data_IF_778749570152
#
_entry.id   IF_778749570152
#
_cell.length_a   1.000
_cell.length_b   1.000
_cell.length_c   1.000
_cell.angle_alpha   90.00
_cell.angle_beta   90.00
_cell.angle_gamma   90.00
#
_symmetry.space_group_name_H-M   'P 1'
#
loop_
_entity.id
_entity.type
_entity.pdbx_description
1 polymer ?
#
# COMPACT_ATOMS: atom_id res chain seq x y z
N UNK A 1 2.20 20.97 19.76
CA UNK A 1 2.97 21.76 18.45
C UNK A 1 2.18 22.10 17.33
N UNK A 2 2.03 23.54 17.17
CA UNK A 2 1.07 24.43 16.15
C UNK A 2 1.91 24.63 15.07
N UNK A 3 1.97 23.78 13.71
CA UNK A 3 2.84 23.79 12.72
C UNK A 3 1.92 24.58 11.60
N UNK A 4 2.59 25.11 10.84
CA UNK A 4 2.24 25.75 9.49
C UNK A 4 1.59 24.61 8.88
N UNK A 5 0.58 24.40 7.89
CA UNK A 5 0.11 23.31 7.36
C UNK A 5 1.42 22.74 6.02
N UNK A 6 2.46 23.58 5.79
CA UNK A 6 3.26 23.69 4.70
C UNK A 6 4.97 22.82 5.46
N UNK A 7 4.87 22.90 6.56
CA UNK A 7 5.82 22.25 7.33
C UNK A 7 5.73 20.82 8.71
N UNK A 8 5.93 19.69 8.42
CA UNK A 8 6.21 18.58 9.33
C UNK A 8 7.32 18.32 10.06
N UNK A 9 6.93 18.65 11.24
CA UNK A 9 7.73 17.96 12.61
C UNK A 9 7.56 16.50 13.00
N UNK A 10 8.29 15.74 13.01
CA UNK A 10 7.96 14.42 14.01
C UNK A 10 8.31 14.65 15.54
N UNK A 11 6.95 14.50 16.33
CA UNK A 11 7.09 14.91 17.70
C UNK A 11 7.43 13.73 18.53
N UNK A 12 8.27 12.34 17.85
CA UNK A 12 8.97 11.43 18.78
C UNK A 12 9.79 11.64 18.61
N UNK A 13 10.96 12.18 18.05
CA UNK A 13 11.99 12.62 18.23
C UNK A 13 12.63 13.87 19.02
N UNK A 14 13.92 13.79 19.19
CA UNK A 14 14.00 15.26 20.44
C UNK A 14 14.77 15.95 19.16
N UNK A 15 14.92 15.40 18.20
CA UNK A 15 15.81 15.99 17.01
C UNK A 15 14.66 16.21 16.04
N UNK A 16 14.20 17.21 15.84
CA UNK A 16 12.61 17.30 14.67
C UNK A 16 13.04 17.30 13.26
N UNK A 17 12.99 16.83 12.21
CA UNK A 17 13.50 16.95 11.08
C UNK A 17 11.86 18.04 10.28
N UNK A 18 12.87 19.09 9.74
CA UNK A 18 11.24 19.53 9.15
C UNK A 18 11.44 19.56 7.45
N UNK A 19 10.18 18.47 7.27
CA UNK A 19 10.15 19.00 5.86
C UNK A 19 8.85 20.19 5.14
N UNK A 20 8.89 20.56 4.11
CA UNK A 20 8.10 20.97 3.39
C UNK A 20 7.63 20.58 2.21
N UNK A 21 6.05 21.31 1.49
CA UNK A 21 5.75 20.99 -0.06
C UNK A 21 6.49 21.24 -0.75
N UNK A 22 6.24 20.21 -1.96
CA UNK A 22 6.69 20.67 -2.99
C UNK A 22 6.60 22.19 -3.77
N UNK A 23 5.27 22.51 -3.21
CA UNK A 23 4.48 24.30 -3.45
C UNK A 23 5.22 24.94 -2.93
N UNK A 24 5.94 25.15 -1.76
CA UNK A 24 6.93 26.51 -1.24
C UNK A 24 7.70 26.77 -1.88
N UNK A 25 7.59 28.16 -2.58
CA UNK A 25 8.85 28.57 -2.76
C UNK A 25 9.95 29.18 -2.27
N UNK A 26 11.10 28.72 -3.28
CA UNK A 26 12.65 28.52 -2.66
C UNK A 26 12.91 29.88 -2.00
N UNK A 27 13.90 29.92 -1.35
CA UNK A 27 14.01 31.02 -0.46
C UNK A 27 13.98 31.37 1.40
N UNK A 28 14.45 32.03 1.99
CA UNK A 28 14.39 32.33 3.62
C UNK A 28 12.70 32.35 4.26
N UNK A 29 12.48 31.48 4.81
CA UNK A 29 11.44 31.43 5.48
C UNK A 29 11.29 31.03 7.15
N UNK A 30 10.41 31.95 7.93
CA UNK A 30 11.04 32.04 9.07
C UNK A 30 9.12 31.24 9.32
N UNK A 31 10.00 30.21 10.55
CA UNK A 31 9.08 29.12 11.14
C UNK A 31 8.78 29.76 12.43
N UNK A 32 7.66 29.96 13.08
CA UNK A 32 7.01 29.86 14.11
C UNK A 32 7.47 28.53 15.11
N UNK A 33 7.92 28.52 16.34
CA UNK A 33 8.08 27.46 16.64
C UNK A 33 7.18 27.57 17.97
N UNK A 34 6.29 27.50 18.29
CA UNK A 34 5.78 27.38 19.78
C UNK A 34 5.91 25.91 20.80
N UNK A 35 6.57 26.12 22.07
CA UNK A 35 6.27 24.76 23.33
C UNK A 35 5.65 25.24 24.03
N UNK A 36 4.77 24.12 24.16
CA UNK A 36 4.04 24.42 25.48
C UNK A 36 4.57 23.55 26.77
N UNK A 37 5.34 23.23 27.77
CA UNK A 37 5.79 22.76 28.44
C UNK A 37 4.24 21.94 29.21
N UNK A 38 4.36 20.67 30.09
CA UNK A 38 3.44 20.16 30.92
C UNK A 38 3.42 20.80 31.74
N UNK A 39 3.60 22.11 32.51
CA UNK A 39 2.61 23.25 33.21
C UNK A 39 1.51 24.25 33.13
N UNK A 40 1.78 24.07 31.67
CA UNK A 40 1.02 24.66 30.79
C UNK A 40 1.42 26.26 30.06
N UNK A 41 3.31 26.60 30.91
CA UNK A 41 3.84 27.44 30.21
C UNK A 41 4.19 27.67 28.16
N UNK A 42 4.00 28.40 27.78
CA UNK A 42 4.27 29.05 26.03
C UNK A 42 5.59 29.64 26.04
N UNK A 43 6.21 29.18 25.01
CA UNK A 43 7.58 29.49 24.59
C UNK A 43 7.53 29.14 23.02
N UNK A 44 7.97 30.62 22.41
CA UNK A 44 7.78 31.00 21.07
C UNK A 44 9.03 31.84 20.64
N UNK A 45 9.74 30.89 19.58
CA UNK A 45 10.44 31.10 19.07
C UNK A 45 10.55 31.51 17.45
N UNK A 46 11.26 31.58 16.49
CA UNK A 46 11.26 31.89 15.27
C UNK A 46 12.40 30.97 14.98
N UNK A 47 12.28 30.34 13.79
CA UNK A 47 13.58 29.11 13.57
C UNK A 47 13.28 30.08 11.54
N UNK A 48 14.60 29.60 11.35
CA UNK A 48 14.90 30.35 9.98
C UNK A 48 15.48 28.93 9.35
N UNK A 49 14.82 28.49 7.76
CA UNK A 49 14.65 27.67 7.32
C UNK A 49 15.20 28.47 5.84
N UNK A 50 16.48 28.29 5.27
CA UNK A 50 16.31 28.10 3.51
C UNK A 50 15.85 27.04 2.87
N UNK A 51 14.53 27.22 2.25
CA UNK A 51 13.94 26.62 1.08
C UNK A 51 15.08 26.59 -0.42
N UNK A 52 15.39 25.55 -0.99
CA UNK A 52 16.27 25.79 -1.82
C UNK A 52 15.46 25.52 -2.82
N UNK A 53 15.56 26.27 -4.25
CA UNK A 53 15.15 25.73 -5.58
C UNK A 53 14.93 24.22 -5.78
N UNK A 54 13.79 23.33 -6.30
CA UNK A 54 14.38 22.01 -6.82
C UNK A 54 14.77 22.14 -8.13
N UNK A 55 15.98 21.86 -8.19
CA UNK A 55 16.16 21.34 -9.61
C UNK A 55 15.89 19.83 -10.09
N UNK A 56 14.53 19.90 -10.71
CA UNK A 56 14.31 18.86 -11.52
C UNK A 56 15.21 18.29 -12.55
N UNK A 57 16.26 17.29 -12.36
CA UNK A 57 16.84 16.49 -13.25
C UNK A 57 16.27 16.18 -14.41
N UNK A 58 16.90 15.74 -15.42
CA UNK A 58 15.57 15.58 -16.66
C UNK A 58 15.76 13.84 -16.18
N UNK A 59 14.71 13.23 -16.14
CA UNK A 59 14.25 11.83 -15.58
C UNK A 59 13.72 11.70 -14.53
N UNK A 60 14.08 12.52 -13.32
CA UNK A 60 13.05 12.94 -12.23
C UNK A 60 11.62 12.57 -12.20
N UNK A 61 11.53 11.72 -11.45
CA UNK A 61 9.49 11.56 -11.27
C UNK A 61 9.17 12.74 -10.53
N UNK A 62 7.73 13.02 -11.08
CA UNK A 62 6.91 13.87 -10.26
C UNK A 62 5.72 13.74 -10.02
N UNK A 63 5.15 13.89 -9.37
CA UNK A 63 3.93 13.31 -9.01
C UNK A 63 2.60 13.85 -9.82
N UNK A 64 2.99 15.81 -10.46
CA UNK A 64 2.00 16.29 -10.89
C UNK A 64 2.07 15.63 -12.79
N UNK A 65 3.21 14.92 -12.85
CA UNK A 65 3.55 14.32 -14.28
C UNK A 65 2.62 12.73 -14.11
N UNK A 66 2.02 12.16 -13.17
CA UNK A 66 1.88 10.70 -12.60
C UNK A 66 0.59 10.54 -13.91
N UNK A 67 0.92 9.61 -14.79
CA UNK A 67 -0.20 8.96 -15.57
C UNK A 67 -0.64 7.40 -14.87
N UNK A 68 -1.49 7.81 -13.92
CA UNK A 68 -1.54 6.63 -13.26
C UNK A 68 -2.60 5.33 -13.61
N UNK A 69 -2.26 4.24 -13.54
CA UNK A 69 -3.35 3.08 -14.05
C UNK A 69 -3.52 2.32 -12.87
N UNK A 70 -4.40 1.98 -12.38
CA UNK A 70 -4.88 1.49 -11.35
C UNK A 70 -5.48 0.28 -11.81
N UNK A 71 -4.96 -0.85 -11.13
CA UNK A 71 -5.69 -2.73 -11.59
C UNK A 71 -5.88 -3.44 -10.34
N UNK A 72 -7.20 -3.83 -10.40
CA UNK A 72 -7.22 -5.04 -9.36
C UNK A 72 -6.40 -6.32 -10.14
N UNK A 73 -5.11 -6.44 -9.48
CA UNK A 73 -4.30 -7.24 -9.93
C UNK A 73 -4.66 -8.79 -10.04
N UNK A 74 -5.74 -9.35 -9.39
CA UNK A 74 -6.25 -10.46 -9.80
C UNK A 74 -6.70 -10.37 -11.33
N UNK A 75 -7.33 -9.72 -11.84
CA UNK A 75 -8.32 -9.35 -13.22
C UNK A 75 -7.29 -8.88 -14.28
N UNK A 76 -6.01 -8.73 -14.15
CA UNK A 76 -5.46 -7.39 -15.02
C UNK A 76 -4.43 -8.50 -16.06
N UNK A 77 -3.83 -9.91 -15.97
CA UNK A 77 -3.21 -10.49 -16.80
C UNK A 77 -2.22 -11.63 -15.92
N UNK A 78 -2.87 -13.05 -16.48
CA UNK A 78 -2.66 -13.88 -15.63
C UNK A 78 -1.26 -14.63 -16.37
N UNK A 79 -0.28 -14.44 -15.20
CA UNK A 79 1.25 -14.97 -16.04
C UNK A 79 1.69 -16.27 -15.93
N UNK A 80 1.48 -16.71 -14.73
CA UNK A 80 1.70 -17.66 -13.80
C UNK A 80 0.67 -18.54 -13.51
N UNK A 81 -0.15 -19.40 -14.81
CA UNK A 81 -1.03 -20.65 -14.28
C UNK A 81 -0.86 -21.34 -12.84
N UNK A 82 -0.07 -21.34 -12.33
CA UNK A 82 1.38 -22.16 -11.96
C UNK A 82 0.26 -21.80 -9.72
N UNK A 83 -0.22 -20.91 -9.86
CA UNK A 83 -0.28 -19.77 -8.44
C UNK A 83 -1.83 -19.80 -8.59
N UNK A 84 -2.41 -20.44 -9.89
CA UNK A 84 -4.06 -19.74 -9.52
C UNK A 84 -4.77 -20.61 -8.61
N UNK A 85 -4.67 -21.35 -8.12
CA UNK A 85 -5.38 -22.04 -6.89
C UNK A 85 -4.39 -22.63 -5.89
N UNK A 86 -3.62 -21.25 -5.44
CA UNK A 86 -2.55 -21.39 -4.78
C UNK A 86 -2.33 -22.19 -3.07
N UNK A 87 -3.70 -22.31 -2.67
CA UNK A 87 -3.81 -22.56 -1.56
C UNK A 87 -4.90 -23.89 -1.58
N UNK A 88 -5.02 -24.32 -3.15
CA UNK A 88 -5.63 -25.60 -3.09
C UNK A 88 -7.09 -25.54 -2.47
N UNK A 89 -7.70 -24.74 -2.45
CA UNK A 89 -8.55 -24.51 -1.61
C UNK A 89 -10.38 -24.45 -2.75
N UNK A 90 -9.73 -24.41 -3.93
CA UNK A 90 -10.82 -24.37 -5.28
C UNK A 90 -11.45 -23.17 -5.65
N UNK A 91 -10.70 -21.88 -4.92
CA UNK A 91 -11.07 -20.22 -5.49
C UNK A 91 -10.73 -19.71 -6.15
N UNK A 92 -10.34 -20.35 -7.81
CA UNK A 92 -9.77 -19.87 -8.90
C UNK A 92 -10.89 -20.47 -9.69
N UNK A 93 -11.62 -19.33 -10.45
CA UNK A 93 -12.61 -19.67 -11.44
C UNK A 93 -12.85 -18.74 -12.32
N UNK A 94 -12.57 -19.23 -13.91
CA UNK A 94 -12.85 -17.98 -14.62
C UNK A 94 -14.09 -17.87 -15.73
N UNK A 95 -15.17 -18.71 -14.95
CA UNK A 95 -16.16 -19.07 -15.77
C UNK A 95 -16.99 -17.58 -16.03
N UNK A 96 -17.19 -17.22 -16.78
CA UNK A 96 -18.46 -15.90 -17.28
C UNK A 96 -19.00 -15.18 -16.69
N UNK A 97 -19.68 -16.09 -15.41
CA UNK A 97 -20.68 -15.73 -14.50
C UNK A 97 -20.17 -15.76 -13.13
N UNK A 98 -18.80 -15.63 -12.79
CA UNK A 98 -18.04 -15.88 -11.64
C UNK A 98 -17.23 -14.44 -11.42
N UNK A 99 -17.69 -13.65 -11.09
CA UNK A 99 -17.23 -12.38 -10.34
C UNK A 99 -16.27 -12.15 -8.97
N UNK A 100 -16.46 -13.19 -8.33
CA UNK A 100 -16.78 -13.24 -7.11
C UNK A 100 -15.06 -14.34 -6.70
N UNK A 101 -15.02 -15.46 -7.86
CA UNK A 101 -13.60 -16.46 -7.50
C UNK A 101 -12.47 -15.41 -8.04
N UNK A 102 -11.17 -15.92 -7.85
CA UNK A 102 -9.83 -15.20 -8.24
C UNK A 102 -9.84 -15.75 -9.71
N UNK A 103 -8.95 -14.95 -10.56
CA UNK A 103 -8.95 -14.93 -12.15
C UNK A 103 -7.77 -15.06 -12.10
N UNK A 104 -6.65 -15.09 -11.92
CA UNK A 104 -4.86 -15.74 -11.28
C UNK A 104 -4.55 -14.65 -12.23
N UNK A 105 -4.35 -13.50 -12.20
CA UNK A 105 -3.91 -12.04 -12.50
C UNK A 105 -2.92 -12.08 -11.29
N UNK A 106 -2.00 -11.86 -11.85
CA UNK A 106 -0.21 -11.97 -10.82
C UNK A 106 0.93 -11.17 -11.23
N UNK A 107 1.94 -10.95 -10.35
CA UNK A 107 3.01 -10.48 -10.33
C UNK A 107 3.94 -10.70 -12.34
N UNK A 108 3.52 -11.96 -12.22
CA UNK A 108 4.01 -12.56 -13.65
C UNK A 108 3.67 -11.60 -14.86
N UNK A 109 2.10 -11.67 -14.90
CA UNK A 109 1.55 -10.88 -15.82
C UNK A 109 1.68 -9.73 -15.99
N UNK A 110 1.54 -9.06 -14.25
CA UNK A 110 1.82 -7.31 -14.81
C UNK A 110 3.38 -6.98 -15.28
N UNK A 111 4.61 -7.79 -15.20
CA UNK A 111 5.62 -7.78 -15.73
C UNK A 111 5.70 -8.06 -17.10
N UNK A 112 5.16 -9.13 -17.46
CA UNK A 112 4.90 -9.20 -19.15
C UNK A 112 3.94 -8.01 -19.58
N UNK A 113 3.48 -7.36 -19.07
CA UNK A 113 2.46 -6.19 -19.27
C UNK A 113 3.18 -4.66 -19.71
N UNK A 114 3.86 -4.77 -19.29
CA UNK A 114 4.67 -3.66 -18.50
C UNK A 114 5.23 -2.84 -19.78
N UNK A 115 5.17 -3.27 -20.72
CA UNK A 115 5.50 -2.65 -22.09
C UNK A 115 4.32 -1.78 -22.79
N UNK A 116 2.94 -2.81 -22.60
CA UNK A 116 1.73 -2.49 -22.87
C UNK A 116 1.38 -1.14 -22.38
N UNK A 117 1.51 -1.30 -21.16
CA UNK A 117 0.90 0.04 -20.09
C UNK A 117 1.85 1.04 -20.36
N UNK A 118 3.18 1.27 -20.67
CA UNK A 118 4.33 2.19 -20.59
C UNK A 118 3.83 3.24 -22.29
N UNK A 119 3.67 2.04 -23.37
CA UNK A 119 2.91 2.16 -24.47
C UNK A 119 1.55 2.83 -24.60
N UNK A 120 0.55 2.75 -23.45
CA UNK A 120 -0.39 3.89 -23.30
C UNK A 120 0.09 5.23 -22.68
N UNK A 121 1.01 5.25 -22.36
CA UNK A 121 1.45 6.53 -21.50
C UNK A 121 1.57 6.36 -19.67
N UNK A 122 1.45 5.20 -19.25
CA UNK A 122 1.76 5.23 -17.85
C UNK A 122 3.19 5.14 -17.37
N UNK A 123 3.27 5.62 -16.18
CA UNK A 123 3.85 5.68 -15.61
C UNK A 123 4.17 5.19 -14.12
N UNK A 124 2.84 5.22 -13.67
CA UNK A 124 2.54 4.97 -12.42
C UNK A 124 1.70 3.54 -12.61
N UNK A 125 1.97 2.28 -11.91
CA UNK A 125 0.59 0.82 -12.09
C UNK A 125 0.53 1.06 -10.34
N UNK A 126 -0.85 1.69 -10.07
CA UNK A 126 -1.48 1.00 -8.90
C UNK A 126 -2.18 -0.29 -8.64
N UNK A 127 -1.71 -1.06 -7.22
CA UNK A 127 -1.91 -2.58 -7.66
C UNK A 127 -3.06 -2.73 -6.31
N UNK A 128 -3.94 -3.27 -6.23
CA UNK A 128 -4.48 -4.15 -5.05
C UNK A 128 -3.73 -4.50 -3.81
N UNK A 129 -3.69 -4.13 -2.78
CA UNK A 129 -3.07 -4.80 -1.66
C UNK A 129 -2.43 -6.22 -1.87
N UNK A 130 -0.82 -6.50 -1.70
CA UNK A 130 -0.64 -8.07 -2.28
C UNK A 130 -0.22 -8.69 -0.92
N UNK A 131 -0.89 -8.63 0.02
CA UNK A 131 -0.80 -9.20 1.49
C UNK A 131 -1.79 -10.28 1.48
N UNK A 132 -1.40 -11.31 2.25
CA UNK A 132 -1.85 -12.46 2.35
C UNK A 132 -3.49 -12.48 2.62
N UNK A 133 -4.45 -12.76 2.07
CA UNK A 133 -5.88 -12.72 2.50
C UNK A 133 -6.50 -13.77 2.70
N UNK A 134 -7.89 -13.59 3.47
CA UNK A 134 -8.77 -14.91 3.82
C UNK A 134 -8.60 -15.90 2.78
N UNK A 135 -8.71 -17.19 3.37
CA UNK A 135 -8.76 -18.02 2.23
C UNK A 135 -10.22 -18.96 2.15
N UNK A 136 -11.18 -18.46 3.47
CA UNK A 136 -12.72 -18.87 3.41
C UNK A 136 -13.33 -18.33 2.21
N UNK A 137 -14.75 -19.42 1.76
CA UNK A 137 -15.79 -18.73 1.14
C UNK A 137 -16.04 -17.77 2.23
N UNK A 138 -16.56 -16.42 1.68
CA UNK A 138 -17.52 -15.42 2.33
C UNK A 138 -18.72 -15.48 1.81
N UNK A 139 -19.30 -16.34 1.54
CA UNK A 139 -20.83 -16.95 1.17
C UNK A 139 -22.10 -15.62 0.91
N UNK A 140 -21.96 -15.11 -0.17
CA UNK A 140 -23.23 -14.12 -0.64
C UNK A 140 -24.43 -15.05 -0.18
N UNK A 141 -25.42 -14.67 0.71
CA UNK A 141 -26.01 -15.23 1.21
C UNK A 141 -27.82 -14.92 0.05
N UNK A 142 -27.69 -13.66 -0.52
CA UNK A 142 -28.44 -13.26 -1.49
C UNK A 142 -28.66 -14.17 -2.77
N UNK A 143 -27.40 -14.10 -3.12
CA UNK A 143 -26.74 -14.82 -4.68
C UNK A 143 -26.37 -16.16 -4.53
N UNK A 144 -26.43 -16.97 -3.26
CA UNK A 144 -25.61 -18.01 -3.30
C UNK A 144 -24.96 -18.46 -3.86
N UNK A 145 -23.32 -17.40 -3.47
CA UNK A 145 -22.57 -17.78 -3.92
C UNK A 145 -21.23 -17.61 -3.74
N UNK A 146 -20.45 -17.86 -4.04
CA UNK A 146 -19.19 -18.29 -2.98
C UNK A 146 -18.29 -17.00 -3.44
N UNK A 147 -17.66 -16.35 -2.35
CA UNK A 147 -17.09 -14.99 -2.27
C UNK A 147 -15.36 -14.89 -2.02
N UNK A 148 -14.51 -14.96 -2.39
CA UNK A 148 -12.92 -14.88 -2.32
C UNK A 148 -12.63 -13.82 -2.31
N UNK A 149 -11.22 -13.56 -1.78
CA UNK A 149 -10.47 -12.28 -1.14
C UNK A 149 -9.63 -12.13 -2.49
N UNK A 150 -9.83 -12.20 -3.75
CA UNK A 150 -9.11 -11.25 -4.98
C UNK A 150 -8.60 -10.69 -5.18
N UNK A 151 -9.37 -9.74 -4.36
CA UNK A 151 -9.51 -7.92 -4.60
C UNK A 151 -7.96 -7.72 -3.58
N UNK A 152 -7.99 -8.20 -2.96
CA UNK A 152 -6.39 -7.67 -1.72
C UNK A 152 -7.09 -7.09 -0.85
N UNK A 153 -8.12 -6.85 0.27
CA UNK A 153 -8.87 -5.89 1.00
C UNK A 153 -9.21 -6.79 1.98
N UNK A 154 -9.22 -8.40 2.04
CA UNK A 154 -9.72 -8.90 3.17
C UNK A 154 -8.18 -9.95 3.77
N UNK A 155 -7.24 -8.55 4.05
CA UNK A 155 -5.76 -9.33 4.88
C UNK A 155 -5.95 -10.22 5.48
N UNK A 156 -5.69 -11.53 6.40
CA UNK A 156 -5.43 -12.21 7.17
C UNK A 156 -4.04 -11.78 7.46
N UNK A 157 -2.95 -12.41 7.19
CA UNK A 157 -1.99 -11.79 7.42
C UNK A 157 -0.58 -10.55 7.14
N UNK A 158 -1.02 -9.28 7.41
CA UNK A 158 0.05 -8.67 6.80
C UNK A 158 1.78 -8.80 6.68
N UNK A 159 2.58 -9.48 7.26
CA UNK A 159 3.36 -10.26 6.91
C UNK A 159 3.73 -11.19 5.57
N UNK A 160 2.77 -11.46 5.29
CA UNK A 160 2.74 -12.38 4.42
C UNK A 160 2.19 -11.62 2.83
N UNK A 161 3.30 -12.30 1.82
CA UNK A 161 2.49 -12.19 0.67
C UNK A 161 1.32 -12.96 0.02
N UNK A 162 0.58 -12.74 -0.65
CA UNK A 162 -0.79 -13.27 -1.01
C UNK A 162 -0.43 -14.53 -2.51
N UNK A 163 -0.15 -15.73 -2.46
CA UNK A 163 0.33 -16.63 -3.04
C UNK A 163 -0.22 -16.97 -4.29
N UNK A 164 -1.25 -16.30 -4.49
CA UNK A 164 -2.31 -15.90 -5.81
C UNK A 164 -1.68 -14.79 -6.59
N UNK A 165 -0.70 -13.94 -6.42
CA UNK A 165 -0.09 -13.07 -6.58
C UNK A 165 1.34 -13.60 -6.74
N UNK A 166 1.45 -14.41 -6.45
CA UNK A 166 3.49 -15.20 -6.03
C UNK A 166 4.29 -15.02 -5.62
N UNK A 167 5.44 -15.20 -5.91
CA UNK A 167 6.74 -14.88 -4.92
C UNK A 167 7.37 -13.77 -4.51
N UNK A 168 8.07 -13.38 -3.64
CA UNK A 168 8.67 -12.48 -3.36
C UNK A 168 9.76 -12.16 -4.84
N UNK A 169 10.71 -13.06 -4.77
CA UNK A 169 11.04 -12.81 -6.43
C UNK A 169 10.62 -12.45 -7.26
N UNK A 170 9.51 -12.83 -7.96
CA UNK A 170 8.51 -12.36 -8.62
C UNK A 170 8.08 -11.02 -9.05
N UNK A 171 7.85 -10.63 -7.24
CA UNK A 171 7.33 -9.13 -6.99
C UNK A 171 8.93 -8.18 -7.20
N UNK A 172 9.87 -8.50 -6.65
CA UNK A 172 11.19 -7.73 -6.94
C UNK A 172 11.23 -7.81 -8.55
N UNK A 173 10.86 -8.76 -9.37
CA UNK A 173 11.56 -9.24 -10.73
C UNK A 173 10.57 -8.10 -11.41
N UNK A 174 9.34 -7.43 -10.77
CA UNK A 174 8.26 -6.60 -11.28
C UNK A 174 8.79 -4.94 -10.95
N UNK A 175 9.13 -4.86 -9.61
CA UNK A 175 10.01 -3.82 -9.39
C UNK A 175 10.68 -3.37 -10.41
N UNK A 176 11.85 -4.10 -10.26
CA UNK A 176 13.19 -4.13 -11.14
C UNK A 176 12.65 -3.78 -12.66
N UNK A 177 11.83 -4.44 -13.24
CA UNK A 177 11.37 -4.32 -14.77
C UNK A 177 10.59 -3.17 -15.06
N UNK A 178 10.08 -2.54 -13.55
CA UNK A 178 8.98 -1.45 -13.71
C UNK A 178 10.48 -0.22 -13.85
N UNK A 179 10.82 0.05 -12.55
CA UNK A 179 11.80 0.94 -12.58
C UNK A 179 12.78 1.17 -13.72
N UNK A 180 13.33 0.20 -14.40
CA UNK A 180 13.99 0.09 -15.60
C UNK A 180 13.54 0.50 -16.65
N UNK A 181 12.08 0.96 -16.63
CA UNK A 181 11.31 2.00 -17.77
C UNK A 181 10.93 2.98 -17.33
N UNK A 182 11.21 2.97 -16.30
CA UNK A 182 10.78 4.56 -15.60
C UNK A 182 9.30 4.54 -14.96
N UNK A 183 9.05 3.51 -15.01
CA UNK A 183 7.45 3.33 -13.95
C UNK A 183 7.82 2.87 -12.89
N UNK A 184 6.55 3.63 -12.02
CA UNK A 184 6.43 3.27 -10.76
C UNK A 184 5.24 2.47 -10.16
N UNK A 185 5.63 1.78 -9.09
CA UNK A 185 4.53 0.44 -8.80
C UNK A 185 4.46 1.03 -7.15
N UNK A 186 2.69 1.73 -7.27
CA UNK A 186 2.07 2.08 -6.25
C UNK A 186 1.56 0.92 -5.51
N UNK A 187 1.71 0.53 -4.49
CA UNK A 187 0.93 -0.95 -3.66
C UNK A 187 0.35 -0.38 -2.37
N UNK A 188 -1.45 -0.21 -2.97
CA UNK A 188 -2.48 -0.22 -1.79
C UNK A 188 -2.03 -1.20 -0.67
N UNK A 189 -2.48 -0.13 0.41
CA UNK A 189 -2.44 -0.71 1.86
C UNK A 189 -3.51 -0.44 3.00
N UNK A 190 -4.21 -1.63 3.32
CA UNK A 190 -5.38 -1.65 4.34
C UNK A 190 -4.88 -1.27 5.94
N UNK A 191 -5.47 -0.59 6.28
CA UNK A 191 -4.74 -0.35 7.87
C UNK A 191 -5.50 0.51 8.27
N UNK A 192 -7.22 0.27 7.95
CA UNK A 192 -8.36 0.35 8.84
C UNK A 192 -8.66 -0.96 9.39
N UNK A 193 -8.70 -1.95 8.58
CA UNK A 193 -9.33 -3.25 9.01
C UNK A 193 -8.74 -4.46 8.57
N UNK A 194 -9.11 -6.05 8.69
CA UNK A 194 -8.36 -7.05 8.51
C UNK A 194 -9.49 -8.54 7.64
N UNK A 195 -9.68 -9.38 7.05
CA UNK A 195 -10.71 -9.75 6.52
C UNK A 195 -11.17 -10.56 7.81
N UNK A 196 -12.44 -11.10 6.93
CA UNK A 196 -13.40 -11.74 8.14
C UNK A 196 -12.86 -13.11 8.71
N UNK A 197 -13.14 -13.32 9.88
CA UNK A 197 -12.81 -14.43 10.75
C UNK A 197 -10.89 -14.52 11.52
N UNK A 198 -10.53 -13.44 10.98
CA UNK A 198 -9.59 -13.18 10.95
C UNK A 198 -8.64 -12.66 12.58
N UNK A 199 -9.44 -12.67 13.72
CA UNK A 199 -9.80 -12.44 15.06
C UNK A 199 -9.11 -13.77 15.37
N UNK A 200 -9.59 -15.43 15.19
CA UNK A 200 -8.74 -16.44 15.74
C UNK A 200 -7.29 -16.33 15.34
N UNK A 201 -6.91 -15.97 14.51
CA UNK A 201 -5.07 -15.57 13.75
C UNK A 201 -4.76 -14.92 15.34
N UNK A 202 -5.49 -13.47 15.08
CA UNK A 202 -5.08 -12.37 16.28
C UNK A 202 -4.47 -12.58 17.25
N UNK A 203 -5.63 -13.08 18.07
CA UNK A 203 -6.35 -13.66 19.21
C UNK A 203 -4.48 -14.92 20.00
N UNK A 204 -4.43 -15.57 18.62
CA UNK A 204 -2.79 -16.21 19.06
C UNK A 204 -1.65 -15.62 18.81
N UNK A 205 -1.58 -14.37 18.44
CA UNK A 205 -0.70 -13.12 17.92
C UNK A 205 -0.60 -12.51 19.21
N UNK A 206 -1.16 -11.76 19.36
CA UNK A 206 -1.17 -10.54 19.97
C UNK A 206 -1.52 -11.07 21.74
N UNK A 207 -0.57 -11.15 22.11
CA UNK A 207 -0.43 -11.23 23.71
C UNK A 207 0.09 -9.50 24.73
N UNK A 208 -0.52 -9.40 25.82
CA UNK A 208 0.27 -8.72 26.32
C UNK A 208 1.52 -8.72 27.30
N UNK A 209 1.95 -7.75 28.00
CA UNK A 209 3.08 -7.63 28.47
C UNK A 209 3.46 -8.77 29.34
N UNK A 210 2.53 -9.63 29.84
CA UNK A 210 2.27 -11.12 30.77
C UNK A 210 2.32 -12.19 30.15
N UNK A 211 2.45 -12.15 28.79
CA UNK A 211 2.08 -13.24 27.61
C UNK A 211 0.94 -13.93 27.41
N UNK A 212 -0.22 -13.14 27.86
CA UNK A 212 -1.93 -13.43 27.80
C UNK A 212 -2.34 -13.15 26.85
N UNK A 213 -3.28 -14.08 26.00
CA UNK A 213 -3.43 -13.40 24.92
C UNK A 213 -4.55 -12.90 24.70
N UNK A 214 -4.60 -11.74 24.25
CA UNK A 214 -5.50 -10.42 23.79
C UNK A 214 -6.50 -10.48 22.98
N UNK A 215 -7.89 -10.75 23.70
CA UNK A 215 -9.11 -10.90 22.71
C UNK A 215 -8.65 -9.17 22.28
N UNK A 216 -9.38 -9.59 21.15
CA UNK A 216 -9.94 -7.78 20.27
C UNK A 216 -10.82 -7.38 20.59
N UNK A 217 -11.20 -6.47 21.17
CA UNK A 217 -12.47 -6.17 21.66
C UNK A 217 -13.63 -5.80 20.76
N UNK A 218 -14.97 -6.01 20.50
CA UNK A 218 -15.47 -6.34 19.41
C UNK A 218 -16.31 -4.33 19.83
#
# INVERSE_FOLDING_TARGET
LGLNREFAIDPTLMEGTISCLNTVAAGEKTIPVTVKDIYGNVYTTDTKVNVTERVKKAGDFDWDEAVIYFTVTDRFFDGDAGNNDAYGVGDYNTGEKDGSSYHGGDFAGLNQKLDYLKDLGVNTIWITPIVENIREDQHDKETDTATYGYHGYWASDFTKLNKHLGTEQQFEALLDAAHSKGMKIMVDVVLNHAGYGTESHFNSILTDADGNSISMIR
#
